data_IF_684768790900
#
_entry.id   IF_684768790900
#
_cell.length_a   1.000
_cell.length_b   1.000
_cell.length_c   1.000
_cell.angle_alpha   90.00
_cell.angle_beta   90.00
_cell.angle_gamma   90.00
#
_symmetry.space_group_name_H-M   'P 1'
#
loop_
_entity.id
_entity.type
_entity.pdbx_description
1 polymer ?
#
# COMPACT_ATOMS: atom_id res chain seq x y z
N UNK A 1 27.05 22.94 7.58
CA UNK A 1 25.59 21.82 7.61
C UNK A 1 24.72 21.99 7.15
N UNK A 2 24.88 20.49 6.52
CA UNK A 2 24.56 19.52 5.24
C UNK A 2 22.52 19.68 5.81
N UNK A 3 21.77 20.09 5.40
CA UNK A 3 20.38 19.59 5.48
C UNK A 3 20.15 18.06 4.85
N UNK A 4 19.92 17.19 5.29
CA UNK A 4 19.07 16.22 4.56
C UNK A 4 18.16 16.31 3.88
N UNK A 5 17.65 16.35 3.13
CA UNK A 5 15.91 16.89 2.01
C UNK A 5 16.11 15.20 2.59
N UNK A 6 15.61 14.90 3.10
CA UNK A 6 14.52 13.74 3.45
C UNK A 6 13.39 13.37 2.26
N UNK A 7 13.75 13.02 0.89
CA UNK A 7 12.93 12.57 -0.21
C UNK A 7 11.84 12.24 0.43
N UNK A 8 10.74 12.48 0.97
CA UNK A 8 9.24 11.79 0.95
C UNK A 8 8.56 11.52 -0.45
N UNK A 9 9.01 10.16 -0.42
CA UNK A 9 8.01 9.72 -2.02
C UNK A 9 6.65 9.50 -1.34
N UNK A 10 5.86 10.35 -1.85
CA UNK A 10 4.52 10.47 -1.79
C UNK A 10 4.10 9.53 -2.75
N UNK A 11 3.82 8.24 -2.63
CA UNK A 11 3.59 7.20 -3.42
C UNK A 11 2.29 7.75 -4.05
N UNK A 12 1.93 7.52 -5.32
CA UNK A 12 0.60 8.41 -6.00
C UNK A 12 0.24 7.09 -6.62
N UNK A 13 -1.17 6.59 -6.07
CA UNK A 13 -1.80 6.01 -6.69
C UNK A 13 -2.17 6.03 -8.49
N UNK A 14 -1.23 5.53 -9.46
CA UNK A 14 -1.71 5.71 -11.14
C UNK A 14 -1.94 4.57 -11.37
N UNK A 15 -1.41 3.21 -10.98
CA UNK A 15 -1.62 1.80 -11.81
C UNK A 15 -1.74 1.25 -10.73
N UNK A 16 -2.11 -0.47 -11.32
CA UNK A 16 -2.37 -1.19 -9.94
C UNK A 16 -0.86 -1.77 -8.82
N UNK A 17 0.25 -1.67 -9.86
CA UNK A 17 1.99 -2.19 -8.72
C UNK A 17 1.56 -0.58 -8.32
N UNK A 18 1.08 0.19 -7.79
CA UNK A 18 0.99 1.20 -6.88
C UNK A 18 0.11 0.76 -5.13
N UNK A 19 -1.06 -0.02 -6.00
CA UNK A 19 -1.79 -0.22 -5.10
C UNK A 19 -1.80 -1.17 -3.95
N UNK A 20 -0.61 -1.68 -3.50
CA UNK A 20 -0.12 -2.76 -2.36
C UNK A 20 0.80 -1.58 -1.64
N UNK A 21 1.53 -0.87 -2.00
CA UNK A 21 2.07 0.02 -1.00
C UNK A 21 1.56 1.31 -0.95
N UNK A 22 0.38 1.63 -1.80
CA UNK A 22 -0.36 2.83 -1.24
C UNK A 22 -1.76 2.44 -0.51
N UNK A 23 -2.66 1.11 -0.30
CA UNK A 23 -3.37 0.77 0.09
C UNK A 23 -2.63 0.75 1.92
N UNK A 24 -1.02 0.11 1.78
CA UNK A 24 -0.29 -0.15 3.42
C UNK A 24 -0.83 1.33 3.83
N UNK A 25 0.05 2.32 3.06
CA UNK A 25 0.17 3.69 3.50
C UNK A 25 -1.12 4.21 4.21
N UNK A 26 -2.19 3.96 3.66
CA UNK A 26 -3.61 4.15 3.76
C UNK A 26 -3.88 3.44 5.32
N UNK A 27 -3.50 2.32 5.46
CA UNK A 27 -3.61 1.62 6.64
C UNK A 27 -3.04 2.03 7.64
N UNK A 28 -2.01 2.44 7.63
CA UNK A 28 -1.12 3.04 8.94
C UNK A 28 -1.63 4.48 9.12
N UNK A 29 -1.66 5.37 7.80
CA UNK A 29 -2.68 6.67 8.54
C UNK A 29 -3.72 6.24 9.18
N UNK A 30 -4.93 5.12 8.75
CA UNK A 30 -5.76 5.28 9.21
C UNK A 30 -6.11 4.73 10.65
N UNK A 31 -4.67 3.83 11.21
CA UNK A 31 -4.15 2.84 12.26
C UNK A 31 -5.96 2.46 12.89
N UNK A 32 -6.09 2.31 13.78
CA UNK A 32 -6.94 1.94 14.99
C UNK A 32 -8.61 2.08 14.15
N UNK A 33 -8.63 3.57 13.05
CA UNK A 33 -9.50 3.76 12.42
C UNK A 33 -9.89 3.38 11.14
N UNK A 34 -9.20 2.20 10.89
CA UNK A 34 -9.13 1.30 9.71
C UNK A 34 -10.36 0.68 9.46
N UNK A 35 -10.63 -0.01 10.97
CA UNK A 35 -12.15 -0.47 11.11
C UNK A 35 -12.98 -0.36 9.66
N UNK A 36 -13.52 1.24 10.09
CA UNK A 36 -14.29 1.51 9.67
C UNK A 36 -14.80 1.75 8.26
N UNK A 37 -12.94 1.84 7.40
CA UNK A 37 -12.81 2.18 5.85
C UNK A 37 -12.44 0.76 5.24
N UNK A 38 -12.12 0.14 5.59
CA UNK A 38 -11.42 -1.33 4.89
C UNK A 38 -12.03 -1.49 3.54
N UNK A 39 -11.70 -1.63 2.59
CA UNK A 39 -12.61 -1.39 1.42
C UNK A 39 -12.35 -3.33 1.05
N UNK A 40 -11.99 -4.36 2.12
CA UNK A 40 -12.32 -5.77 2.31
C UNK A 40 -13.38 -6.73 2.86
N UNK A 41 -13.85 -4.94 3.73
CA UNK A 41 -14.90 -5.41 4.47
C UNK A 41 -16.34 -5.03 3.58
N UNK A 42 -17.46 -6.30 3.32
CA UNK A 42 -18.79 -5.38 2.64
C UNK A 42 -19.61 -4.89 3.83
N UNK A 43 -19.31 -5.04 4.96
CA UNK A 43 -20.34 -3.78 5.33
C UNK A 43 -19.33 -3.12 6.65
N UNK A 44 -18.76 -2.67 6.61
CA UNK A 44 -18.03 -2.33 7.82
C UNK A 44 -18.63 -1.39 8.99
N UNK A 45 -18.56 -1.18 10.30
CA UNK A 45 -18.80 -0.57 11.22
C UNK A 45 -19.13 0.78 10.77
N UNK A 46 -20.16 1.38 11.02
CA UNK A 46 -20.61 2.93 10.78
C UNK A 46 -19.90 3.69 11.82
N UNK A 47 -19.44 4.50 12.14
CA UNK A 47 -18.71 5.45 12.95
C UNK A 47 -19.51 6.77 13.30
N UNK A 48 -20.65 6.67 14.62
CA UNK A 48 -21.54 6.92 15.22
C UNK A 48 -21.17 7.84 16.36
N UNK A 49 -21.45 9.18 16.43
CA UNK A 49 -21.34 9.61 17.94
C UNK A 49 -22.12 9.26 18.81
N UNK A 50 -21.59 8.93 20.36
CA UNK A 50 -22.40 9.03 21.27
C UNK A 50 -23.81 9.01 21.40
N UNK A 51 -24.47 7.97 22.00
CA UNK A 51 -25.70 8.79 22.26
C UNK A 51 -25.65 10.05 23.35
N UNK A 52 -27.11 10.75 23.63
CA UNK A 52 -27.10 11.83 24.39
C UNK A 52 -26.71 11.26 25.76
N UNK A 53 -26.26 11.90 26.61
CA UNK A 53 -26.15 11.80 28.14
C UNK A 53 -27.78 12.05 28.92
N UNK A 54 -28.30 10.98 28.96
CA UNK A 54 -29.47 11.20 30.18
C UNK A 54 -29.02 11.13 31.46
N UNK A 55 -27.70 10.41 31.74
CA UNK A 55 -27.49 10.03 33.55
C UNK A 55 -26.48 11.01 33.63
N UNK A 56 -26.77 11.73 35.25
CA UNK A 56 -25.96 12.43 35.63
C UNK A 56 -25.19 12.14 36.60
N UNK A 57 -24.80 10.71 37.01
CA UNK A 57 -24.20 10.17 37.54
C UNK A 57 -22.34 10.37 36.61
N UNK A 58 -21.65 10.67 37.76
CA UNK A 58 -20.10 11.12 37.47
C UNK A 58 -19.65 10.18 36.70
N UNK A 59 -20.02 8.88 36.76
CA UNK A 59 -19.21 7.75 36.31
C UNK A 59 -19.90 7.48 34.86
N UNK A 60 -20.93 7.91 34.79
CA UNK A 60 -21.38 7.54 33.50
C UNK A 60 -21.14 9.31 32.78
N UNK A 61 -21.44 10.36 33.37
CA UNK A 61 -20.58 11.71 32.20
C UNK A 61 -19.04 11.12 32.10
N UNK A 62 -17.86 10.95 32.93
CA UNK A 62 -16.97 10.15 32.25
C UNK A 62 -16.57 9.32 31.41
N UNK A 63 -17.53 8.30 31.61
CA UNK A 63 -17.61 7.59 30.21
C UNK A 63 -18.33 7.96 28.64
N UNK A 64 -19.38 8.65 29.07
CA UNK A 64 -19.54 9.30 27.69
C UNK A 64 -18.58 10.33 27.16
N UNK A 65 -17.61 11.00 27.71
CA UNK A 65 -16.69 11.40 27.80
C UNK A 65 -15.71 11.40 26.92
N UNK A 66 -15.15 9.86 27.40
CA UNK A 66 -14.23 9.19 27.39
C UNK A 66 -14.93 8.97 25.83
N UNK A 67 -15.77 8.25 25.49
CA UNK A 67 -16.36 8.03 23.85
C UNK A 67 -16.51 9.13 22.84
N UNK A 68 -16.65 9.95 23.69
CA UNK A 68 -16.98 10.78 22.62
C UNK A 68 -15.45 11.65 22.22
N UNK A 69 -14.58 11.59 23.46
CA UNK A 69 -13.29 11.95 22.38
C UNK A 69 -12.62 10.64 21.66
N UNK A 70 -13.14 9.36 21.39
CA UNK A 70 -12.74 8.36 21.16
C UNK A 70 -12.93 8.77 19.53
N UNK A 71 -14.59 8.67 19.43
CA UNK A 71 -15.55 9.29 18.51
C UNK A 71 -14.41 10.78 17.70
N UNK A 72 -14.79 11.78 18.01
CA UNK A 72 -13.55 12.61 17.21
C UNK A 72 -12.61 12.38 16.89
N UNK A 73 -11.90 11.47 17.83
CA UNK A 73 -10.30 11.40 17.21
C UNK A 73 -10.03 10.11 16.28
N UNK A 74 -11.55 9.36 15.70
CA UNK A 74 -11.61 8.16 14.75
C UNK A 74 -12.03 9.11 13.78
N UNK A 75 -12.87 10.15 14.08
CA UNK A 75 -13.57 11.12 12.97
C UNK A 75 -12.23 11.98 12.33
N UNK A 76 -11.16 12.62 13.16
CA UNK A 76 -10.32 13.42 12.64
C UNK A 76 -9.42 12.63 12.06
N UNK A 77 -9.07 11.33 12.12
CA UNK A 77 -8.30 10.44 11.54
C UNK A 77 -8.96 9.75 10.13
N UNK A 78 -10.05 9.49 9.69
CA UNK A 78 -10.81 9.12 9.00
C UNK A 78 -10.70 10.41 7.67
N UNK A 79 -10.85 11.50 8.10
CA UNK A 79 -10.62 13.01 7.30
C UNK A 79 -9.24 13.09 7.05
N UNK A 80 -8.35 13.00 7.49
CA UNK A 80 -7.06 12.71 6.97
C UNK A 80 -6.74 11.90 6.33
N UNK A 81 -7.37 10.95 6.70
CA UNK A 81 -6.96 9.86 5.63
C UNK A 81 -8.06 9.92 3.88
N UNK A 82 -8.74 10.66 4.00
CA UNK A 82 -9.89 11.13 3.04
C UNK A 82 -9.01 11.86 2.05
N UNK A 83 -8.14 13.28 3.15
CA UNK A 83 -7.33 14.28 2.25
C UNK A 83 -6.66 13.49 1.44
N UNK A 84 -6.07 12.80 2.26
CA UNK A 84 -4.32 11.85 1.80
C UNK A 84 -5.12 11.26 0.45
N UNK A 85 -6.13 10.29 0.59
CA UNK A 85 -6.69 9.66 -0.56
C UNK A 85 -6.80 10.90 -2.03
N UNK A 86 -7.20 11.68 -1.75
CA UNK A 86 -7.39 12.96 -2.56
C UNK A 86 -5.98 13.74 -3.60
N UNK A 87 -5.24 13.32 -2.11
CA UNK A 87 -4.20 14.16 -2.58
C UNK A 87 -2.78 13.31 -3.40
N UNK A 88 -3.40 11.75 -3.45
CA UNK A 88 -2.41 10.78 -3.18
C UNK A 88 -2.83 9.71 -4.53
N UNK A 89 -3.62 10.12 -5.43
CA UNK A 89 -4.51 9.33 -6.05
C UNK A 89 -4.54 10.31 -7.52
N UNK A 90 -3.92 9.57 -8.54
CA UNK A 90 -3.73 10.10 -10.03
C UNK A 90 -4.81 10.73 -10.35
N UNK A 91 -5.25 12.28 -11.23
CA UNK A 91 -6.39 12.63 -11.83
C UNK A 91 -6.84 12.02 -12.19
N UNK A 92 -6.56 10.80 -13.43
CA UNK A 92 -7.64 9.86 -13.91
C UNK A 92 -8.25 9.02 -13.08
N UNK A 93 -8.30 8.86 -11.92
CA UNK A 93 -9.11 7.81 -11.28
C UNK A 93 -9.52 9.17 -10.13
N UNK A 94 -9.10 9.97 -10.06
CA UNK A 94 -9.73 10.94 -9.15
C UNK A 94 -11.04 11.42 -9.58
N UNK A 95 -11.87 11.08 -10.95
CA UNK A 95 -13.09 11.38 -11.68
C UNK A 95 -14.14 10.12 -10.79
N UNK A 96 -13.31 9.40 -10.70
CA UNK A 96 -14.23 8.25 -10.17
C UNK A 96 -14.85 7.79 -8.78
N UNK A 97 -13.95 8.83 -7.94
CA UNK A 97 -14.15 9.27 -6.24
C UNK A 97 -14.90 10.08 -5.58
N UNK A 98 -14.56 11.26 -6.32
CA UNK A 98 -15.14 12.55 -6.02
C UNK A 98 -16.33 12.54 -5.86
N UNK A 99 -16.89 11.80 -6.45
CA UNK A 99 -18.73 12.01 -6.51
C UNK A 99 -19.49 10.82 -4.93
N UNK A 100 -18.23 10.35 -4.54
CA UNK A 100 -18.22 9.34 -3.25
C UNK A 100 -18.46 9.75 -2.26
N UNK A 101 -19.09 9.61 -1.14
CA UNK A 101 -19.89 10.16 -0.01
C UNK A 101 -19.08 9.80 1.18
N UNK A 102 -18.48 8.37 1.38
CA UNK A 102 -17.94 7.90 2.30
C UNK A 102 -16.31 7.49 2.00
N UNK A 103 -14.87 7.82 2.64
CA UNK A 103 -13.93 7.16 2.39
C UNK A 103 -13.91 5.66 2.10
N UNK A 104 -14.71 4.78 2.55
CA UNK A 104 -15.04 3.42 2.30
C UNK A 104 -15.61 3.41 0.89
N UNK A 105 -16.63 3.68 0.24
CA UNK A 105 -16.66 3.64 -0.69
C UNK A 105 -15.92 4.43 -1.77
N UNK A 106 -15.00 5.26 -1.55
CA UNK A 106 -13.98 6.01 -2.90
C UNK A 106 -12.93 4.71 -2.47
N UNK A 107 -12.48 3.96 -1.05
CA UNK A 107 -11.36 2.35 -1.50
C UNK A 107 -12.02 1.52 -1.82
N UNK A 108 -13.24 1.67 -1.57
CA UNK A 108 -14.00 0.42 -2.63
C UNK A 108 -13.62 0.59 -4.18
N UNK A 109 -14.35 1.85 -4.42
CA UNK A 109 -14.20 2.10 -6.16
C UNK A 109 -12.74 2.02 -6.34
N UNK A 110 -11.53 2.37 -6.08
CA UNK A 110 -10.54 2.24 -5.86
C UNK A 110 -9.42 0.29 -6.63
N UNK A 111 -10.36 0.07 -5.43
CA UNK A 111 -9.98 -1.40 -5.60
C UNK A 111 -10.03 -2.03 -6.58
N UNK A 112 -12.00 -2.03 -7.05
CA UNK A 112 -12.35 -2.59 -8.05
C UNK A 112 -11.47 -2.39 -9.57
N UNK A 113 -10.62 -1.31 -9.23
CA UNK A 113 -9.95 -0.55 -10.73
C UNK A 113 -8.63 -0.89 -10.42
N UNK A 114 -8.23 -0.92 -9.28
CA UNK A 114 -6.65 -1.09 -9.32
C UNK A 114 -6.22 -1.97 -8.40
N UNK A 115 -6.84 -2.66 -7.69
CA UNK A 115 -5.76 -3.70 -6.83
C UNK A 115 -6.06 -4.67 -7.99
N UNK A 116 -4.23 -5.45 -8.17
CA UNK A 116 -3.72 -6.63 -9.25
C UNK A 116 -4.59 -7.41 -8.92
N UNK A 117 -5.51 -7.95 -9.68
CA UNK A 117 -6.03 -9.57 -10.22
C UNK A 117 -4.41 -10.41 -10.29
N UNK A 118 -4.82 -11.59 -9.47
CA UNK A 118 -3.64 -12.37 -9.07
C UNK A 118 -2.90 -12.83 -10.37
N UNK A 119 -3.60 -13.10 -11.47
CA UNK A 119 -3.09 -13.16 -12.67
C UNK A 119 -2.20 -11.90 -13.55
N UNK A 120 -3.21 -10.84 -13.42
CA UNK A 120 -2.29 -9.71 -13.56
C UNK A 120 -1.16 -9.34 -13.10
N UNK A 121 -1.37 -9.29 -12.08
CA UNK A 121 0.17 -9.39 -10.84
C UNK A 121 1.17 -10.54 -11.44
N UNK A 122 0.82 -11.52 -11.25
CA UNK A 122 1.89 -12.41 -12.35
C UNK A 122 2.18 -12.04 -13.58
N UNK A 123 1.24 -11.56 -14.30
CA UNK A 123 2.21 -11.17 -15.91
C UNK A 123 3.44 -10.10 -15.30
N UNK A 124 2.84 -8.66 -14.16
CA UNK A 124 3.92 -7.80 -14.18
C UNK A 124 5.16 -8.38 -13.90
N UNK A 125 5.08 -9.32 -12.47
CA UNK A 125 5.75 -9.97 -11.83
C UNK A 125 7.27 -10.00 -12.74
N UNK A 126 6.53 -11.03 -13.56
CA UNK A 126 7.46 -11.95 -14.61
C UNK A 126 8.20 -11.62 -15.60
N UNK A 127 6.93 -9.67 -16.06
CA UNK A 127 7.69 -8.91 -17.17
C UNK A 127 9.11 -8.34 -16.17
N UNK A 128 8.95 -7.76 -15.37
CA UNK A 128 9.98 -7.21 -14.77
C UNK A 128 11.19 -7.59 -14.53
N UNK A 129 10.83 -9.12 -14.08
CA UNK A 129 11.49 -10.31 -13.64
C UNK A 129 12.57 -10.51 -15.16
N UNK A 130 12.36 -10.86 -16.17
CA UNK A 130 12.80 -10.64 -17.28
C UNK A 130 13.61 -8.94 -17.90
N UNK A 131 12.83 -8.38 -17.88
CA UNK A 131 13.88 -7.12 -17.65
C UNK A 131 14.97 -7.30 -17.37
N UNK A 132 14.57 -7.06 -15.64
CA UNK A 132 15.78 -6.73 -15.04
C UNK A 132 16.97 -8.07 -15.09
N UNK A 133 16.76 -9.04 -15.69
CA UNK A 133 17.71 -10.28 -16.50
C UNK A 133 18.59 -9.14 -17.74
N UNK A 134 17.64 -8.68 -18.50
CA UNK A 134 17.83 -7.74 -19.74
C UNK A 134 18.67 -6.73 -19.37
N UNK A 135 18.88 -6.15 -18.18
CA UNK A 135 19.54 -4.97 -18.15
C UNK A 135 20.49 -4.20 -17.57
N UNK A 136 21.28 -5.19 -16.94
CA UNK A 136 21.98 -5.45 -16.06
C UNK A 136 23.38 -5.15 -16.77
N UNK A 137 23.90 -4.14 -15.93
CA UNK A 137 25.11 -3.22 -16.35
C UNK A 137 26.02 -3.50 -15.52
N UNK A 138 27.32 -3.66 -15.76
CA UNK A 138 28.72 -3.77 -14.84
C UNK A 138 28.31 -2.10 -14.03
N UNK A 139 28.20 -1.09 -14.73
CA UNK A 139 27.99 -0.08 -13.91
C UNK A 139 27.18 0.42 -13.34
N UNK A 140 26.14 -0.29 -12.78
CA UNK A 140 24.62 -0.21 -11.97
C UNK A 140 24.38 -1.46 -11.49
N UNK A 141 25.48 -2.76 -10.78
CA UNK A 141 24.94 -3.36 -10.25
C UNK A 141 24.40 -3.21 -9.09
N UNK A 142 24.64 -2.48 -8.42
CA UNK A 142 24.07 -1.69 -6.73
C UNK A 142 22.64 -1.28 -7.10
N UNK A 143 22.56 -0.53 -8.32
CA UNK A 143 21.10 -0.08 -8.63
C UNK A 143 20.04 -1.35 -8.98
N UNK A 144 21.20 -2.13 -9.92
CA UNK A 144 19.91 -3.37 -10.01
C UNK A 144 19.65 -4.32 -9.07
N UNK A 145 20.90 -4.59 -8.37
CA UNK A 145 20.13 -5.11 -6.80
C UNK A 145 19.43 -4.84 -5.97
N UNK A 146 19.25 -3.47 -5.80
CA UNK A 146 17.88 -3.03 -5.16
C UNK A 146 16.97 -3.49 -5.85
N UNK A 147 17.02 -3.15 -6.99
CA UNK A 147 15.70 -3.25 -7.88
C UNK A 147 14.94 -5.12 -8.25
N UNK A 148 16.12 -6.12 -7.78
CA UNK A 148 15.84 -7.26 -7.87
C UNK A 148 15.14 -7.75 -6.22
N UNK A 149 15.80 -6.97 -5.03
CA UNK A 149 15.46 -7.35 -4.06
C UNK A 149 14.11 -6.67 -3.86
N UNK A 150 13.16 -5.55 -4.65
CA UNK A 150 12.34 -5.25 -4.25
C UNK A 150 11.36 -6.06 -5.39
N UNK A 151 11.62 -6.54 -6.22
CA UNK A 151 11.19 -7.66 -7.03
C UNK A 151 10.81 -9.25 -5.85
N UNK A 152 12.16 -8.97 -5.45
CA UNK A 152 12.31 -10.64 -4.93
C UNK A 152 11.03 -10.83 -3.53
N UNK A 153 11.30 -9.78 -2.64
CA UNK A 153 10.72 -8.95 -1.56
C UNK A 153 8.95 -9.18 -1.90
N UNK A 154 8.31 -8.71 -3.04
CA UNK A 154 7.13 -9.11 -3.37
C UNK A 154 6.74 -10.12 -3.88
N UNK A 155 7.61 -10.91 -4.38
CA UNK A 155 7.25 -12.27 -5.02
C UNK A 155 7.25 -13.28 -3.39
N UNK A 156 7.61 -12.95 -2.72
CA UNK A 156 8.05 -13.43 -1.57
C UNK A 156 6.70 -13.28 -0.32
N UNK A 157 6.31 -11.88 -0.38
CA UNK A 157 5.05 -11.56 0.27
C UNK A 157 4.20 -12.30 -0.20
N UNK A 158 3.51 -11.81 -2.09
CA UNK A 158 3.02 -12.40 -2.48
C UNK A 158 2.58 -14.57 -2.82
N UNK A 159 3.57 -15.00 -2.34
CA UNK A 159 3.62 -16.28 -2.72
C UNK A 159 3.61 -16.79 -3.51
N UNK A 160 4.23 -15.93 -4.60
CA UNK A 160 4.41 -16.08 -5.65
C UNK A 160 4.68 -17.44 -6.23
N UNK A 161 4.43 -18.24 -7.29
CA UNK A 161 5.37 -19.43 -8.02
C UNK A 161 6.35 -19.38 -8.32
N UNK A 162 6.85 -18.07 -8.93
CA UNK A 162 8.45 -18.11 -9.00
C UNK A 162 9.22 -17.73 -8.17
N UNK A 163 8.84 -17.64 -6.47
CA UNK A 163 9.57 -17.31 -5.78
C UNK A 163 10.15 -18.80 -4.93
N UNK A 164 8.09 -19.62 -5.18
CA UNK A 164 8.63 -21.40 -5.28
C UNK A 164 9.68 -22.00 -6.01
N UNK A 165 9.49 -21.81 -6.85
CA UNK A 165 10.47 -22.49 -8.19
C UNK A 165 11.98 -22.43 -8.22
N UNK A 166 12.65 -21.48 -6.83
CA UNK A 166 13.65 -20.67 -6.97
C UNK A 166 14.40 -20.22 -8.02
N UNK A 167 13.23 -19.81 -8.89
CA UNK A 167 13.52 -18.76 -10.13
C UNK A 167 14.27 -17.71 -10.32
N UNK A 168 13.76 -16.97 -9.17
CA UNK A 168 14.40 -15.80 -8.84
C UNK A 168 15.84 -15.39 -8.48
N UNK A 169 16.49 -16.46 -8.01
CA UNK A 169 17.63 -17.11 -7.54
C UNK A 169 18.39 -17.55 -8.40
N UNK A 170 18.02 -18.35 -9.80
CA UNK A 170 18.53 -18.11 -11.05
C UNK A 170 18.41 -17.14 -11.75
N UNK A 171 17.70 -16.46 -11.85
CA UNK A 171 17.25 -15.16 -12.80
C UNK A 171 18.24 -14.22 -12.38
N UNK A 172 18.76 -14.50 -11.00
CA UNK A 172 19.63 -13.49 -10.11
C UNK A 172 21.30 -14.18 -10.35
N UNK A 173 21.47 -15.21 -10.47
CA UNK A 173 22.85 -15.96 -10.96
C UNK A 173 22.79 -15.60 -12.40
N UNK A 174 21.79 -15.61 -13.21
CA UNK A 174 21.96 -15.27 -14.54
C UNK A 174 22.46 -13.69 -15.38
N UNK A 175 21.86 -12.65 -14.27
CA UNK A 175 22.29 -11.66 -14.37
C UNK A 175 23.84 -11.66 -14.11
N UNK A 176 24.14 -11.86 -12.99
CA UNK A 176 25.47 -11.49 -12.61
C UNK A 176 26.10 -12.30 -13.51
N UNK A 177 25.97 -13.10 -13.90
CA UNK A 177 26.65 -13.95 -15.16
C UNK A 177 27.30 -13.16 -16.72
N UNK A 178 26.64 -12.38 -16.49
CA UNK A 178 26.54 -11.47 -18.11
C UNK A 178 27.43 -10.15 -17.41
N UNK A 179 27.73 -9.92 -15.88
CA UNK A 179 28.77 -9.07 -15.39
C UNK A 179 30.06 -9.80 -15.32
N UNK A 180 30.48 -10.72 -14.49
CA UNK A 180 31.38 -11.30 -14.47
C UNK A 180 30.96 -12.97 -14.56
N UNK A 181 31.50 -13.98 -15.22
CA UNK A 181 31.49 -15.23 -15.21
C UNK A 181 31.67 -15.74 -13.87
N UNK A 182 32.97 -15.20 -13.30
CA UNK A 182 33.14 -16.07 -12.10
C UNK A 182 32.00 -16.35 -11.12
N UNK A 183 31.17 -15.63 -11.11
CA UNK A 183 30.20 -15.87 -10.38
C UNK A 183 29.27 -17.07 -10.39
N UNK A 184 29.43 -18.34 -11.09
CA UNK A 184 28.78 -19.43 -11.91
C UNK A 184 29.42 -20.54 -11.18
N UNK A 185 30.45 -20.29 -10.35
CA UNK A 185 31.44 -21.31 -9.57
C UNK A 185 30.75 -21.56 -8.65
N UNK A 186 29.72 -21.97 -8.03
CA UNK A 186 29.11 -23.07 -7.05
C UNK A 186 28.00 -23.67 -7.16
#
# INVERSE_FOLDING_TARGET
MSSSNTIKSTVVLNSSTDWNLWIGLIRGKAGTAWKYCDPNDASPPVLSAPDQLTDKDPAAVENHRILYREFEKAQTKLDNVSDFVFESVSTQHLVFIIRLNTLHERLVELKKRLQPDDRATYLDLQARIYRLRSTIKKSSVLDWLQRFETVYTECKTSNHPLYQGHMLEFELLEGLKKIDPQWATS
#
